data_IF_304646928256
#
_entry.id   IF_304646928256
#
_cell.length_a   1.000
_cell.length_b   1.000
_cell.length_c   1.000
_cell.angle_alpha   90.00
_cell.angle_beta   90.00
_cell.angle_gamma   90.00
#
_symmetry.space_group_name_H-M   'P 1'
#
loop_
_entity.id
_entity.type
_entity.pdbx_description
1 polymer ?
#
# COMPACT_ATOMS: atom_id res chain seq x y z
N UNK A 1 -27.71 5.02 -4.49
CA UNK A 1 -28.17 6.45 -4.34
C UNK A 1 -28.18 6.40 -3.08
N UNK A 2 -27.34 7.48 -2.72
CA UNK A 2 -27.18 8.13 -1.30
C UNK A 2 -28.50 8.26 -0.54
N UNK A 3 -28.70 7.51 0.90
CA UNK A 3 -29.36 8.03 1.88
C UNK A 3 -29.81 9.65 2.02
N UNK A 4 -30.30 10.76 1.19
CA UNK A 4 -30.39 11.65 1.52
C UNK A 4 -32.01 12.19 2.35
N UNK A 5 -31.71 13.26 3.43
CA UNK A 5 -33.17 13.70 4.32
C UNK A 5 -33.78 14.26 3.46
N UNK A 6 -35.07 14.55 2.83
CA UNK A 6 -35.77 15.27 2.53
C UNK A 6 -36.35 15.81 3.75
N UNK A 7 -36.87 17.13 2.72
CA UNK A 7 -37.01 18.28 3.82
C UNK A 7 -38.23 17.94 5.05
N UNK A 8 -38.66 17.02 4.79
CA UNK A 8 -39.61 16.56 6.29
C UNK A 8 -38.99 15.80 7.74
N UNK A 9 -37.98 14.82 6.57
CA UNK A 9 -37.34 13.75 7.52
C UNK A 9 -36.06 14.92 7.98
N UNK A 10 -35.71 15.99 7.53
CA UNK A 10 -34.76 16.89 8.14
C UNK A 10 -34.88 17.24 9.19
N UNK A 11 -36.36 18.17 9.10
CA UNK A 11 -36.92 18.55 10.33
C UNK A 11 -37.43 17.94 11.03
N UNK A 12 -38.00 16.38 11.09
CA UNK A 12 -37.97 15.47 12.18
C UNK A 12 -36.97 15.40 12.70
N UNK A 13 -35.72 15.51 12.23
CA UNK A 13 -34.46 14.42 12.67
C UNK A 13 -34.21 15.89 14.20
N UNK A 14 -33.53 16.85 13.12
CA UNK A 14 -33.66 18.28 13.85
C UNK A 14 -34.26 18.72 15.47
N UNK A 15 -36.14 17.92 15.25
CA UNK A 15 -36.58 18.26 16.23
C UNK A 15 -36.25 17.27 17.35
N UNK A 16 -36.00 16.10 17.09
CA UNK A 16 -36.05 15.17 18.37
C UNK A 16 -34.24 14.83 18.82
N UNK A 17 -33.66 16.22 18.01
CA UNK A 17 -32.19 16.03 18.74
C UNK A 17 -31.07 14.60 18.09
N UNK A 18 -31.90 14.24 16.94
CA UNK A 18 -31.26 13.06 16.53
C UNK A 18 -29.71 12.91 15.72
N UNK A 19 -29.13 11.96 16.15
CA UNK A 19 -27.47 12.38 15.24
C UNK A 19 -27.87 11.94 13.92
N UNK A 20 -27.44 12.45 12.66
CA UNK A 20 -27.29 12.12 11.27
C UNK A 20 -25.65 12.27 11.13
N UNK A 21 -25.08 10.99 10.27
CA UNK A 21 -24.00 10.66 9.42
C UNK A 21 -23.80 11.45 8.30
N UNK A 22 -24.10 12.52 8.45
CA UNK A 22 -23.23 13.71 6.71
C UNK A 22 -22.30 13.15 5.69
N UNK A 23 -22.86 12.07 5.25
CA UNK A 23 -21.88 11.56 4.52
C UNK A 23 -22.54 10.81 3.00
N UNK A 24 -21.82 11.22 1.84
CA UNK A 24 -22.25 9.95 0.71
C UNK A 24 -21.26 8.93 0.52
N UNK A 25 -22.39 7.74 0.90
CA UNK A 25 -21.81 6.30 1.56
C UNK A 25 -21.85 5.61 0.67
N UNK A 26 -22.03 6.02 -0.82
CA UNK A 26 -21.62 5.12 -1.93
C UNK A 26 -20.89 5.60 -2.58
N UNK A 27 -19.70 6.61 -2.29
CA UNK A 27 -18.30 6.78 -3.08
C UNK A 27 -17.30 5.66 -1.98
N UNK A 28 -17.90 5.25 -1.36
CA UNK A 28 -16.95 4.40 -0.25
C UNK A 28 -17.06 3.04 -1.14
N UNK A 29 -18.27 2.59 -2.41
CA UNK A 29 -17.88 1.81 -3.44
C UNK A 29 -17.03 1.62 -4.33
N UNK A 30 -16.79 3.00 -4.91
CA UNK A 30 -15.54 3.77 -6.00
C UNK A 30 -14.47 3.79 -5.19
N UNK A 31 -14.26 3.65 -4.35
CA UNK A 31 -12.95 3.25 -3.00
C UNK A 31 -12.82 2.32 -3.39
N UNK A 32 -13.81 1.52 -2.97
CA UNK A 32 -12.78 -0.26 -2.90
C UNK A 32 -12.42 -0.83 -4.23
N UNK A 33 -13.53 -0.03 -5.33
CA UNK A 33 -13.38 -0.93 -6.69
C UNK A 33 -11.69 -0.04 -6.98
N UNK A 34 -11.64 1.06 -6.77
CA UNK A 34 -9.92 1.79 -7.20
C UNK A 34 -9.14 1.05 -6.45
N UNK A 35 -9.45 0.81 -4.93
CA UNK A 35 -8.00 0.11 -4.64
C UNK A 35 -8.04 -1.71 -4.76
N UNK A 36 -8.80 -1.68 -5.45
CA UNK A 36 -9.08 -2.86 -5.75
C UNK A 36 -8.06 -3.12 -7.13
N UNK A 37 -8.64 -2.32 -8.22
CA UNK A 37 -7.59 -2.24 -9.54
C UNK A 37 -6.36 -2.22 -9.41
N UNK A 38 -6.21 -0.92 -8.51
CA UNK A 38 -5.11 -0.75 -8.40
C UNK A 38 -4.00 -2.08 -7.77
N UNK A 39 -4.52 -2.61 -6.28
CA UNK A 39 -4.28 -4.09 -6.09
C UNK A 39 -3.57 -4.88 -7.10
N UNK A 40 -4.90 -4.99 -8.47
CA UNK A 40 -4.41 -5.74 -9.08
C UNK A 40 -3.60 -5.52 -10.14
N UNK A 41 -3.31 -4.39 -10.60
CA UNK A 41 -2.09 -3.57 -11.22
C UNK A 41 -0.64 -3.79 -10.59
N UNK A 42 -1.02 -3.49 -9.21
CA UNK A 42 0.79 -3.63 -8.68
C UNK A 42 0.63 -5.61 -8.58
N UNK A 43 0.29 -6.34 -9.00
CA UNK A 43 0.29 -7.79 -8.57
C UNK A 43 1.00 -8.30 -10.16
N UNK A 44 0.16 -7.47 -11.06
CA UNK A 44 0.47 -7.82 -12.46
C UNK A 44 1.91 -6.96 -12.89
N UNK A 45 2.29 -5.62 -12.55
CA UNK A 45 3.51 -5.59 -12.45
C UNK A 45 4.84 -6.14 -11.51
N UNK A 46 4.56 -6.58 -10.53
CA UNK A 46 5.55 -7.42 -9.51
C UNK A 46 5.89 -8.80 -10.55
N UNK A 47 4.02 -9.88 -10.88
CA UNK A 47 4.70 -11.05 -11.56
C UNK A 47 5.42 -10.47 -12.71
N UNK A 48 5.52 -9.40 -13.44
CA UNK A 48 5.95 -8.77 -15.01
C UNK A 48 7.36 -8.46 -14.66
N UNK A 49 7.65 -8.21 -13.49
CA UNK A 49 8.99 -7.70 -13.46
C UNK A 49 10.05 -8.89 -12.69
N UNK A 50 9.24 -9.97 -12.06
CA UNK A 50 9.64 -11.42 -11.30
C UNK A 50 9.76 -12.01 -12.56
N UNK A 51 9.09 -12.48 -13.53
CA UNK A 51 9.93 -13.17 -15.13
C UNK A 51 10.47 -12.70 -15.93
N UNK A 52 10.97 -11.08 -15.74
CA UNK A 52 11.86 -10.61 -16.59
C UNK A 52 13.41 -10.77 -15.33
N UNK A 53 12.93 -11.11 -14.00
CA UNK A 53 14.12 -11.07 -12.66
C UNK A 53 14.92 -12.58 -13.07
N UNK A 54 13.64 -13.48 -13.16
CA UNK A 54 13.95 -14.86 -13.01
C UNK A 54 14.69 -15.66 -14.62
N UNK A 55 14.33 -15.05 -15.35
CA UNK A 55 15.07 -14.92 -17.05
C UNK A 55 16.69 -14.56 -16.84
N UNK A 56 16.77 -13.37 -15.98
CA UNK A 56 18.04 -12.80 -16.26
C UNK A 56 18.87 -14.11 -15.08
N UNK A 57 18.21 -13.90 -13.92
CA UNK A 57 19.10 -14.69 -12.60
C UNK A 57 19.19 -16.14 -13.36
N UNK A 58 18.45 -16.76 -14.23
CA UNK A 58 18.82 -17.82 -14.66
C UNK A 58 19.78 -18.50 -16.27
N UNK A 59 20.30 -17.00 -16.67
CA UNK A 59 21.26 -16.92 -17.98
C UNK A 59 22.73 -16.69 -17.34
N UNK A 60 22.71 -16.64 -16.02
CA UNK A 60 24.33 -16.67 -15.22
C UNK A 60 24.70 -17.12 -14.01
N UNK A 61 25.85 -17.71 -13.60
CA UNK A 61 26.21 -18.09 -12.70
C UNK A 61 27.42 -17.15 -11.89
N UNK A 62 26.99 -16.93 -10.37
CA UNK A 62 28.28 -16.09 -9.71
C UNK A 62 27.78 -15.84 -8.28
N UNK A 63 28.36 -15.10 -7.62
CA UNK A 63 28.45 -14.33 -6.36
C UNK A 63 27.59 -12.85 -6.54
N UNK A 64 27.55 -12.27 -8.05
CA UNK A 64 26.90 -11.31 -8.15
C UNK A 64 25.19 -11.48 -8.58
N UNK A 65 25.39 -12.55 -8.96
CA UNK A 65 24.41 -13.12 -9.38
C UNK A 65 23.17 -13.42 -8.13
N UNK A 66 23.66 -13.90 -7.51
CA UNK A 66 23.79 -14.91 -5.86
C UNK A 66 23.29 -13.81 -4.96
N UNK A 67 24.04 -12.80 -5.50
CA UNK A 67 23.16 -11.73 -4.41
C UNK A 67 22.22 -11.06 -4.92
N UNK A 68 22.01 -10.44 -6.25
CA UNK A 68 20.88 -9.83 -7.14
C UNK A 68 19.50 -10.98 -7.37
N UNK A 69 19.79 -12.45 -6.95
CA UNK A 69 18.58 -13.05 -6.38
C UNK A 69 18.59 -12.76 -5.12
N UNK A 70 19.50 -12.69 -3.85
CA UNK A 70 18.83 -12.38 -2.49
C UNK A 70 18.14 -11.45 -2.61
N UNK A 71 18.59 -9.96 -3.06
CA UNK A 71 18.28 -9.03 -2.95
C UNK A 71 16.47 -8.95 -3.62
N UNK A 72 16.69 -9.25 -4.46
CA UNK A 72 15.24 -9.45 -5.45
C UNK A 72 14.26 -10.47 -4.79
N UNK A 73 14.55 -11.14 -3.84
CA UNK A 73 13.74 -12.11 -3.30
C UNK A 73 13.22 -10.93 -2.28
N UNK A 74 13.98 -10.50 -1.75
CA UNK A 74 13.68 -9.59 -0.71
C UNK A 74 13.09 -8.45 -1.29
N UNK A 75 12.99 -7.71 -2.23
CA UNK A 75 12.21 -6.55 -2.94
C UNK A 75 10.80 -6.97 -3.04
N UNK A 76 10.56 -8.38 -3.57
CA UNK A 76 9.66 -8.83 -3.96
C UNK A 76 8.96 -8.89 -2.62
N UNK A 77 9.36 -9.66 -1.68
CA UNK A 77 8.58 -10.26 -0.64
C UNK A 77 8.26 -8.84 0.29
N UNK A 78 9.09 -7.95 0.36
CA UNK A 78 9.31 -7.10 1.66
C UNK A 78 8.55 -5.60 1.20
N UNK A 79 8.93 -5.45 -0.51
CA UNK A 79 8.14 -4.09 -0.62
C UNK A 79 7.47 -3.73 -1.55
N UNK A 80 7.46 -5.05 -2.75
CA UNK A 80 6.27 -5.20 -3.48
C UNK A 80 4.91 -5.83 -3.26
N UNK A 81 4.87 -6.88 -2.57
CA UNK A 81 3.80 -7.66 -1.76
C UNK A 81 3.05 -6.62 -0.60
N UNK A 82 3.89 -5.85 0.34
CA UNK A 82 2.98 -5.63 1.08
C UNK A 82 1.99 -4.03 0.23
N UNK A 83 2.54 -3.70 -0.64
CA UNK A 83 1.67 -2.40 -1.62
C UNK A 83 0.39 -3.49 -2.17
N UNK A 84 0.19 -4.38 -2.61
CA UNK A 84 -1.08 -4.98 -2.95
C UNK A 84 -1.74 -5.29 -1.58
N UNK A 85 -1.14 -5.98 -0.83
CA UNK A 85 -1.74 -6.39 0.46
C UNK A 85 -2.75 -5.30 1.11
N UNK A 86 -1.94 -4.30 1.04
CA UNK A 86 -2.27 -2.91 2.45
C UNK A 86 -3.27 -2.27 1.23
N UNK A 87 -3.21 -2.10 0.02
CA UNK A 87 -4.51 -1.92 -0.49
C UNK A 87 -5.48 -2.73 -0.34
N UNK A 88 -6.00 -3.90 -0.17
CA UNK A 88 -6.37 -4.67 -0.36
C UNK A 88 -7.34 -4.75 1.60
N UNK A 89 -6.17 -4.50 2.13
CA UNK A 89 -6.20 -4.53 3.19
C UNK A 89 -7.63 -3.28 3.45
N UNK A 90 -7.25 -1.95 3.33
CA UNK A 90 -8.01 -0.78 2.90
C UNK A 90 -9.07 -1.06 2.62
N UNK A 91 -9.27 -1.72 1.66
CA UNK A 91 -10.27 -2.33 0.97
C UNK A 91 -11.77 -2.54 1.80
N UNK A 92 -11.32 -3.67 2.34
CA UNK A 92 -11.64 -4.80 2.86
C UNK A 92 -12.35 -3.59 3.78
N UNK A 93 -11.36 -2.37 4.77
CA UNK A 93 -12.04 -2.77 5.89
C UNK A 93 -13.32 -1.06 5.50
N UNK A 94 -13.01 -0.40 4.46
CA UNK A 94 -13.72 0.34 3.37
C UNK A 94 -15.00 0.05 3.30
N UNK A 95 -14.97 -1.04 2.23
CA UNK A 95 -16.31 -2.01 1.70
C UNK A 95 -17.51 -2.02 2.54
N UNK A 96 -17.90 -2.12 4.03
CA UNK A 96 -18.66 -2.35 4.81
C UNK A 96 -19.23 -1.16 4.98
N UNK A 97 -18.69 0.32 5.14
CA UNK A 97 -19.10 1.63 4.99
C UNK A 97 -20.29 2.04 4.57
N UNK A 98 -20.36 1.43 3.31
CA UNK A 98 -21.58 1.75 2.22
C UNK A 98 -23.00 1.26 3.19
N UNK A 99 -22.70 0.12 3.28
CA UNK A 99 -24.48 -0.62 4.01
C UNK A 99 -24.40 -0.20 5.58
N UNK A 100 -23.41 0.12 6.15
CA UNK A 100 -23.64 0.51 7.59
C UNK A 100 -24.14 1.82 7.56
N UNK A 101 -23.31 2.86 6.58
CA UNK A 101 -23.84 4.34 6.75
C UNK A 101 -25.20 4.38 6.44
N UNK A 102 -25.82 3.50 4.84
CA UNK A 102 -27.00 3.55 5.03
C UNK A 102 -27.88 3.15 5.81
N UNK A 103 -27.70 1.73 6.30
CA UNK A 103 -28.33 1.21 7.42
C UNK A 103 -28.53 2.15 8.88
N UNK A 104 -27.59 2.74 9.18
CA UNK A 104 -28.04 3.88 10.12
C UNK A 104 -28.01 4.90 9.83
N UNK A 105 -27.90 5.64 8.43
CA UNK A 105 -29.26 6.97 7.86
C UNK A 105 -30.81 6.17 8.21
N UNK A 106 -31.21 5.33 7.98
CA UNK A 106 -32.34 4.67 7.54
C UNK A 106 -32.68 4.37 8.99
N UNK A 107 -31.98 3.88 9.36
CA UNK A 107 -32.49 3.54 11.25
C UNK A 107 -32.68 5.25 11.90
N UNK A 108 -32.00 6.15 11.57
CA UNK A 108 -32.65 7.91 11.79
C UNK A 108 -33.97 8.06 11.28
N UNK A 109 -33.64 7.81 10.26
CA UNK A 109 -35.12 8.15 9.69
C UNK A 109 -36.53 7.58 10.63
N UNK A 110 -36.41 6.30 10.43
CA UNK A 110 -37.38 5.34 11.31
C UNK A 110 -37.61 5.70 12.92
N UNK A 111 -36.15 6.27 13.41
CA UNK A 111 -36.71 6.49 14.91
C UNK A 111 -37.78 8.11 14.83
N UNK A 112 -36.84 8.84 13.85
CA UNK A 112 -37.89 10.22 13.28
C UNK A 112 -39.38 9.98 13.38
N UNK A 113 -39.73 9.10 12.58
CA UNK A 113 -40.80 8.94 11.72
C UNK A 113 -41.73 8.42 13.30
N UNK A 114 -41.25 7.61 14.01
CA UNK A 114 -42.06 6.75 14.89
C UNK A 114 -42.34 8.10 16.02
N UNK A 115 -41.41 9.20 16.42
CA UNK A 115 -41.44 10.09 17.25
C UNK A 115 -42.84 10.94 17.25
N UNK A 116 -42.53 10.83 15.55
CA UNK A 116 -43.30 11.98 14.91
C UNK A 116 -44.95 11.42 15.25
N UNK A 117 -44.98 10.41 14.57
CA UNK A 117 -46.49 9.20 15.22
C UNK A 117 -47.34 9.52 16.48
N UNK A 118 -45.93 9.27 17.54
CA UNK A 118 -46.42 9.39 18.38
C UNK A 118 -47.30 10.52 18.96
N UNK A 119 -46.19 11.63 18.73
CA UNK A 119 -46.36 13.21 18.85
C UNK A 119 -48.18 13.43 18.12
N UNK A 120 -48.30 13.04 17.44
CA UNK A 120 -49.33 13.37 16.16
C UNK A 120 -50.46 12.40 16.79
N UNK A 121 -50.43 11.60 17.28
CA UNK A 121 -51.70 10.54 18.31
C UNK A 121 -51.73 11.43 19.67
N UNK A 122 -50.80 12.16 20.01
CA UNK A 122 -50.69 12.70 21.76
C UNK A 122 -51.62 13.36 21.52
N UNK A 123 -51.28 14.55 20.51
CA UNK A 123 -52.02 15.48 19.82
C UNK A 123 -53.77 15.25 19.53
N UNK A 124 -53.93 14.43 18.65
CA UNK A 124 -55.19 13.74 18.52
C UNK A 124 -55.86 13.57 20.21
N UNK A 125 -55.17 13.01 21.21
CA UNK A 125 -55.92 12.33 22.35
C UNK A 125 -55.97 13.58 23.07
N UNK A 126 -55.39 14.67 23.10
CA UNK A 126 -55.05 15.82 23.82
C UNK A 126 -56.32 16.59 24.66
N UNK A 127 -57.20 16.57 23.66
CA UNK A 127 -58.99 16.85 24.50
C UNK A 127 -59.23 15.67 25.16
N UNK A 128 -58.96 14.60 25.12
CA UNK A 128 -59.70 13.65 25.90
C UNK A 128 -58.64 13.32 26.91
N UNK A 129 -57.57 13.38 27.13
CA UNK A 129 -56.61 13.30 27.98
C UNK A 129 -55.68 14.66 27.54
N UNK A 130 -55.69 15.13 28.66
CA UNK A 130 -54.90 16.80 28.57
C UNK A 130 -53.14 16.44 28.77
N UNK A 131 -52.47 15.31 29.28
CA UNK A 131 -51.45 15.25 29.86
C UNK A 131 -51.07 14.03 28.57
N UNK A 132 -51.75 13.67 27.52
CA UNK A 132 -50.89 13.32 26.43
C UNK A 132 -49.86 13.36 26.17
N UNK A 133 -49.69 14.77 25.62
CA UNK A 133 -48.82 15.64 24.41
C UNK A 133 -47.45 15.36 25.96
N UNK A 134 -47.52 15.96 26.61
CA UNK A 134 -46.42 15.67 27.88
C UNK A 134 -46.31 14.57 27.97
N UNK A 135 -46.85 13.57 28.25
CA UNK A 135 -46.50 11.55 28.46
C UNK A 135 -45.56 11.25 26.98
N UNK A 136 -46.17 11.78 25.77
CA UNK A 136 -45.61 11.53 24.33
C UNK A 136 -44.06 12.37 24.25
N UNK A 137 -44.10 13.60 24.47
CA UNK A 137 -42.50 14.09 24.76
C UNK A 137 -41.62 13.65 25.88
N UNK A 138 -42.22 12.83 26.91
CA UNK A 138 -41.24 12.74 27.87
C UNK A 138 -40.61 10.73 27.11
N UNK A 139 -42.09 10.31 26.35
CA UNK A 139 -41.03 8.90 25.89
C UNK A 139 -40.17 8.91 24.30
N UNK A 140 -40.64 10.30 23.90
CA UNK A 140 -39.71 10.48 22.68
C UNK A 140 -38.15 10.80 23.10
N UNK A 141 -38.33 11.72 24.29
CA UNK A 141 -36.67 12.04 24.54
C UNK A 141 -36.01 10.42 24.91
N UNK A 142 -36.73 9.79 25.60
CA UNK A 142 -36.12 8.13 26.27
C UNK A 142 -35.55 7.46 24.48
N UNK A 143 -36.61 8.00 23.70
CA UNK A 143 -36.42 6.93 22.30
C UNK A 143 -35.38 7.61 21.58
N UNK A 144 -35.00 9.02 21.53
CA UNK A 144 -34.23 10.16 21.31
C UNK A 144 -32.61 9.52 21.87
N UNK A 145 -32.88 9.61 23.26
CA UNK A 145 -31.59 9.03 23.62
C UNK A 145 -31.23 7.81 23.36
N UNK A 146 -31.93 6.68 23.00
CA UNK A 146 -31.93 5.69 22.80
C UNK A 146 -31.11 5.39 21.38
N UNK A 147 -31.52 6.41 20.43
CA UNK A 147 -31.10 6.16 18.96
C UNK A 147 -29.67 6.75 19.14
N UNK A 148 -29.47 8.16 19.99
CA UNK A 148 -28.66 8.14 20.01
C UNK A 148 -27.44 7.50 20.86
N UNK A 149 -27.42 6.96 21.95
CA UNK A 149 -26.61 5.80 21.86
C UNK A 149 -25.88 4.66 21.21
N UNK A 150 -27.41 4.40 20.33
CA UNK A 150 -27.09 3.34 19.43
C UNK A 150 -26.05 3.80 17.87
N UNK A 151 -26.34 5.04 17.53
CA UNK A 151 -25.90 5.58 16.54
C UNK A 151 -24.41 6.03 17.37
N UNK A 152 -24.00 6.40 18.37
CA UNK A 152 -22.66 6.16 18.47
C UNK A 152 -21.50 5.16 18.70
N UNK A 153 -22.19 4.38 19.50
CA UNK A 153 -22.35 3.14 19.35
C UNK A 153 -21.46 1.93 17.92
N UNK A 154 -22.48 2.44 17.12
CA UNK A 154 -21.84 2.18 15.52
C UNK A 154 -20.54 3.26 15.23
N UNK A 155 -21.13 4.35 15.48
CA UNK A 155 -19.78 4.99 14.99
C UNK A 155 -18.36 4.75 15.66
N UNK A 156 -18.43 4.46 16.76
CA UNK A 156 -16.70 3.77 17.12
C UNK A 156 -16.60 2.73 16.87
N UNK A 157 -17.66 1.88 16.66
CA UNK A 157 -17.05 0.93 16.35
C UNK A 157 -16.24 0.56 14.46
N UNK A 158 -17.29 1.74 13.15
CA UNK A 158 -16.63 1.74 11.95
C UNK A 158 -15.48 2.70 12.60
N UNK A 159 -14.99 3.41 13.38
CA UNK A 159 -13.65 4.16 13.75
C UNK A 159 -12.94 3.10 14.48
N UNK A 160 -13.44 2.40 14.92
CA UNK A 160 -11.99 1.12 15.39
C UNK A 160 -11.60 0.50 14.41
N UNK A 161 -12.82 -0.07 13.51
CA UNK A 161 -12.57 -1.07 12.33
C UNK A 161 -11.63 -0.55 11.36
N UNK A 162 -11.69 0.97 11.11
CA UNK A 162 -10.65 1.60 10.33
C UNK A 162 -9.40 1.65 11.02
N UNK A 163 -9.41 1.89 12.26
CA UNK A 163 -7.99 2.09 12.73
C UNK A 163 -7.26 0.79 13.27
N UNK A 164 -7.99 -0.10 13.12
CA UNK A 164 -7.23 -1.46 13.18
C UNK A 164 -6.43 -1.42 11.71
N UNK A 165 -6.91 -1.00 10.72
CA UNK A 165 -6.17 -1.33 9.40
C UNK A 165 -4.82 -0.94 9.58
N UNK A 166 -4.66 0.27 10.48
CA UNK A 166 -3.10 0.73 10.70
C UNK A 166 -1.97 -0.41 11.37
N UNK A 167 -3.79 -1.58 12.02
CA UNK A 167 -2.41 -2.61 12.52
C UNK A 167 -1.85 -3.68 11.42
N UNK A 168 -2.50 -3.57 10.43
CA UNK A 168 -2.07 -4.74 9.04
C UNK A 168 -0.83 -5.05 8.86
N UNK A 169 -0.25 -5.93 8.82
CA UNK A 169 0.82 -6.34 8.79
C UNK A 169 1.40 -5.75 7.45
N UNK A 170 0.86 -5.53 6.56
CA UNK A 170 1.17 -4.84 5.24
C UNK A 170 1.32 -3.40 4.95
N UNK A 171 0.04 -2.80 5.75
CA UNK A 171 0.15 -1.71 6.08
C UNK A 171 1.53 -1.03 6.76
N UNK A 172 1.64 -1.78 7.73
CA UNK A 172 3.09 -1.31 8.74
C UNK A 172 4.22 -1.51 8.09
N UNK A 173 4.61 -2.54 6.27
CA UNK A 173 5.40 -2.63 5.80
C UNK A 173 5.75 -1.69 4.98
N UNK A 174 4.72 -0.71 4.46
CA UNK A 174 4.72 0.42 3.63
C UNK A 174 5.51 1.44 4.31
N UNK A 175 5.94 1.55 5.61
CA UNK A 175 7.03 2.58 6.26
C UNK A 175 8.27 2.26 5.78
N UNK A 176 8.72 1.38 5.42
CA UNK A 176 9.89 1.15 5.14
C UNK A 176 10.20 0.86 3.66
N UNK A 177 9.30 0.44 2.99
CA UNK A 177 9.48 0.29 1.46
C UNK A 177 10.95 1.36 0.82
N UNK A 178 10.11 2.90 0.79
CA UNK A 178 11.36 3.97 0.58
C UNK A 178 12.22 4.22 1.30
N UNK A 179 12.84 3.75 2.05
CA UNK A 179 13.75 3.40 2.92
C UNK A 179 14.60 2.39 2.60
N UNK A 180 13.91 1.24 2.27
CA UNK A 180 14.19 -0.22 1.77
C UNK A 180 14.54 0.06 -0.13
N UNK A 181 14.07 0.95 -0.66
CA UNK A 181 14.41 1.17 -1.83
C UNK A 181 15.51 2.12 -1.98
N UNK A 182 15.67 3.37 -1.13
CA UNK A 182 16.40 4.48 -1.22
C UNK A 182 17.59 3.88 -1.63
N UNK A 183 18.22 4.55 -2.64
CA UNK A 183 19.39 4.55 -2.78
C UNK A 183 19.80 3.31 -4.19
N UNK A 184 19.79 3.39 -5.22
CA UNK A 184 20.18 2.34 -6.24
C UNK A 184 20.98 0.98 -5.81
N UNK A 185 22.14 0.98 -6.12
CA UNK A 185 23.12 0.26 -5.11
C UNK A 185 23.45 0.62 -3.82
N UNK A 186 22.35 1.38 -3.28
CA UNK A 186 22.41 2.17 -1.77
C UNK A 186 21.46 1.64 -0.73
N UNK A 187 20.61 0.55 -1.23
CA UNK A 187 19.48 0.30 -0.17
C UNK A 187 20.17 -1.00 0.10
N UNK A 188 19.59 -1.79 1.62
CA UNK A 188 19.91 -2.96 1.99
C UNK A 188 20.09 -3.94 1.10
N UNK A 189 20.95 -4.42 0.66
CA UNK A 189 21.57 -5.62 0.01
C UNK A 189 21.32 -7.04 0.97
N UNK A 190 20.48 -7.71 0.29
CA UNK A 190 20.92 -8.87 0.91
C UNK A 190 20.07 -9.40 2.50
N UNK A 191 20.11 -10.27 3.13
CA UNK A 191 20.06 -10.97 4.44
C UNK A 191 20.69 -9.99 5.35
N UNK A 192 21.99 -9.58 5.28
CA UNK A 192 22.93 -9.09 5.67
C UNK A 192 22.92 -7.43 5.51
N UNK A 193 22.08 -6.68 5.36
CA UNK A 193 22.22 -5.33 4.98
C UNK A 193 23.27 -4.40 4.66
N UNK A 194 23.85 -4.52 3.72
CA UNK A 194 24.92 -4.53 3.01
C UNK A 194 24.82 -3.68 1.65
N UNK A 195 25.25 -2.53 1.82
CA UNK A 195 24.68 -1.66 0.30
C UNK A 195 25.43 -2.43 -0.83
N UNK A 196 24.26 -2.28 -1.80
CA UNK A 196 24.83 -2.95 -3.37
C UNK A 196 26.31 -2.06 -3.41
N UNK A 197 26.47 -0.97 -3.73
CA UNK A 197 27.54 -0.16 -3.46
C UNK A 197 28.91 -0.67 -3.25
N UNK A 198 28.52 -1.62 -1.91
CA UNK A 198 30.07 -2.49 -1.09
C UNK A 198 29.60 -3.72 -1.99
N UNK A 199 28.60 -4.27 -2.61
CA UNK A 199 28.71 -5.59 -3.10
C UNK A 199 29.37 -5.56 -4.41
N UNK A 200 28.72 -4.49 -5.16
CA UNK A 200 29.71 -4.26 -6.43
C UNK A 200 30.75 -3.46 -6.70
N UNK A 201 30.97 -1.93 -5.57
CA UNK A 201 32.13 -1.61 -5.53
C UNK A 201 33.31 -2.04 -5.44
N UNK A 202 33.25 -3.41 -4.75
CA UNK A 202 34.28 -4.92 -4.43
C UNK A 202 34.78 -5.52 -5.89
N UNK A 203 33.76 -5.13 -6.53
CA UNK A 203 34.41 -5.74 -8.33
C UNK A 203 34.85 -5.05 -8.81
N UNK A 204 35.25 -3.87 -8.74
CA UNK A 204 35.93 -2.86 -9.70
C UNK A 204 37.24 -2.69 -9.08
N UNK A 205 37.78 -3.17 -8.14
CA UNK A 205 38.76 -2.58 -7.54
C UNK A 205 39.72 -4.06 -7.11
N UNK A 206 39.09 -5.51 -7.22
CA UNK A 206 39.60 -6.37 -7.23
C UNK A 206 40.41 -7.13 -7.75
N UNK A 207 41.22 -6.63 -9.20
CA UNK A 207 41.92 -7.55 -9.73
C UNK A 207 42.84 -7.63 -9.39
N UNK A 208 43.69 -6.67 -8.46
CA UNK A 208 44.83 -6.86 -7.58
C UNK A 208 44.16 -7.52 -6.07
N UNK A 209 43.35 -7.51 -5.52
CA UNK A 209 43.39 -8.17 -4.61
C UNK A 209 41.76 -8.99 -4.50
N UNK A 210 42.53 -10.61 -4.48
CA UNK A 210 41.09 -11.37 -4.53
C UNK A 210 40.16 -11.00 -3.51
N UNK A 211 39.05 -11.72 -3.99
CA UNK A 211 37.95 -11.31 -3.59
C UNK A 211 38.08 -12.19 -1.86
N UNK A 212 38.01 -11.21 -1.09
CA UNK A 212 38.46 -11.69 0.46
C UNK A 212 38.56 -10.64 1.47
N UNK A 213 38.21 -9.38 1.03
CA UNK A 213 37.31 -8.28 1.79
C UNK A 213 36.14 -8.15 2.49
N UNK A 214 36.03 -8.51 3.50
CA UNK A 214 34.85 -7.81 4.25
C UNK A 214 32.94 -8.20 3.48
N UNK A 215 32.87 -9.34 4.07
CA UNK A 215 31.51 -10.21 4.53
C UNK A 215 31.78 -11.03 5.57
N UNK A 216 31.97 -10.75 7.10
CA UNK A 216 31.62 -11.50 7.73
C UNK A 216 33.01 -11.60 8.74
N UNK A 217 32.89 -10.78 9.79
CA UNK A 217 34.30 -10.23 10.91
C UNK A 217 33.76 -11.36 11.78
N UNK A 218 34.84 -12.09 12.07
CA UNK A 218 34.29 -13.67 13.25
C UNK A 218 34.73 -14.85 13.21
N UNK A 219 35.88 -15.55 13.77
CA UNK A 219 36.29 -16.65 14.14
C UNK A 219 37.53 -17.49 13.33
N UNK A 220 38.46 -17.38 13.00
CA UNK A 220 39.48 -18.54 13.63
C UNK A 220 39.41 -19.35 12.14
N UNK A 221 40.27 -19.07 11.52
CA UNK A 221 40.74 -20.12 10.76
C UNK A 221 41.56 -19.87 9.18
N UNK A 222 42.99 -19.97 9.30
CA UNK A 222 43.94 -19.10 8.24
C UNK A 222 43.68 -20.00 7.05
N UNK A 223 43.40 -20.38 6.07
CA UNK A 223 43.60 -20.35 4.77
C UNK A 223 44.58 -19.53 3.95
N UNK A 224 45.34 -20.38 3.21
CA UNK A 224 46.47 -19.61 2.09
C UNK A 224 45.72 -19.04 0.82
N UNK A 225 46.54 -17.34 0.46
CA UNK A 225 45.91 -16.72 -0.30
C UNK A 225 46.08 -17.19 -2.13
N UNK A 226 45.36 -17.39 -2.28
CA UNK A 226 45.30 -18.33 -4.02
C UNK A 226 44.36 -18.99 -4.50
N UNK A 227 43.02 -18.92 -4.06
CA UNK A 227 42.29 -19.69 -4.54
C UNK A 227 41.08 -19.08 -5.35
N UNK A 228 41.58 -18.41 -6.41
CA UNK A 228 40.76 -18.69 -7.66
C UNK A 228 39.95 -19.74 -7.86
N UNK A 229 38.25 -19.75 -7.28
CA UNK A 229 37.62 -20.46 -7.39
C UNK A 229 36.92 -20.80 -8.96
N UNK A 230 37.77 -21.66 -9.65
CA UNK A 230 36.94 -21.62 -10.88
C UNK A 230 35.69 -22.42 -11.22
N UNK A 231 34.46 -21.68 -10.63
CA UNK A 231 33.48 -21.87 -11.86
C UNK A 231 33.69 -20.44 -12.87
N UNK A 232 32.66 -21.02 -13.80
CA UNK A 232 32.71 -20.41 -15.06
C UNK A 232 31.93 -19.62 -14.69
N UNK A 233 32.41 -18.45 -14.50
CA UNK A 233 31.30 -17.05 -14.62
C UNK A 233 31.27 -16.92 -15.87
N UNK A 234 29.86 -17.24 -15.77
CA UNK A 234 29.04 -16.46 -17.34
C UNK A 234 27.93 -15.74 -17.32
N UNK A 235 28.46 -14.43 -17.91
CA UNK A 235 27.69 -13.20 -17.72
C UNK A 235 26.79 -13.11 -19.36
N UNK A 236 25.73 -13.33 -18.96
CA UNK A 236 25.00 -12.75 -20.43
C UNK A 236 24.85 -11.77 -20.63
N UNK A 237 25.43 -10.84 -21.38
CA UNK A 237 25.46 -9.46 -21.37
C UNK A 237 24.04 -8.65 -22.63
N UNK A 238 23.98 -9.38 -23.13
CA UNK A 238 22.68 -9.66 -24.08
C UNK A 238 21.30 -9.66 -22.80
N UNK A 239 21.09 -10.46 -22.31
CA UNK A 239 20.61 -10.77 -21.05
C UNK A 239 20.57 -9.90 -20.38
N UNK A 240 21.21 -9.01 -19.45
CA UNK A 240 21.42 -7.99 -18.51
C UNK A 240 20.77 -6.75 -19.60
N UNK A 241 20.89 -6.52 -20.59
CA UNK A 241 20.81 -5.20 -21.35
C UNK A 241 19.26 -5.53 -21.27
N UNK A 242 18.80 -6.71 -21.89
CA UNK A 242 17.18 -6.79 -22.10
C UNK A 242 16.53 -6.84 -20.50
N UNK A 243 16.63 -7.51 -19.46
CA UNK A 243 16.07 -7.68 -18.64
C UNK A 243 16.33 -6.41 -17.84
N UNK A 244 17.12 -5.28 -18.20
CA UNK A 244 17.29 -4.22 -17.02
C UNK A 244 16.45 -2.72 -18.33
N UNK A 245 16.15 -3.15 -19.90
CA UNK A 245 15.33 -2.61 -20.62
C UNK A 245 13.67 -3.05 -20.25
N UNK A 246 13.12 -4.29 -19.87
CA UNK A 246 11.99 -4.76 -19.56
C UNK A 246 11.70 -4.30 -17.74
N UNK A 247 12.31 -4.42 -17.15
CA UNK A 247 12.07 -4.01 -16.01
C UNK A 247 11.98 -2.72 -15.79
N UNK A 248 12.83 -1.51 -16.70
CA UNK A 248 12.60 -0.13 -16.56
C UNK A 248 10.97 -0.33 -17.06
N UNK A 249 10.79 -0.63 -18.54
CA UNK A 249 9.24 -0.45 -19.22
C UNK A 249 7.96 -0.76 -17.79
N UNK A 250 8.35 -1.76 -16.85
CA UNK A 250 7.60 -1.93 -16.18
C UNK A 250 7.24 -0.85 -14.60
N UNK A 251 8.68 -0.51 -14.47
CA UNK A 251 9.11 0.59 -13.33
C UNK A 251 8.23 2.29 -13.99
N UNK A 252 8.06 2.24 -15.47
CA UNK A 252 7.15 3.16 -16.00
C UNK A 252 6.24 3.05 -16.47
N UNK A 253 5.66 1.93 -15.97
CA UNK A 253 4.19 1.62 -16.30
C UNK A 253 3.65 1.90 -14.77
N UNK A 254 4.14 1.54 -13.52
CA UNK A 254 4.16 1.91 -12.08
C UNK A 254 3.83 3.00 -11.97
N UNK A 255 5.25 3.97 -12.67
CA UNK A 255 4.57 5.35 -12.60
C UNK A 255 3.46 6.27 -13.03
N UNK A 256 2.99 5.66 -14.17
CA UNK A 256 2.22 5.95 -15.02
C UNK A 256 0.63 5.43 -14.32
N UNK A 257 0.35 4.35 -15.23
CA UNK A 257 -0.84 3.64 -15.38
C UNK A 257 -1.70 2.92 -14.18
N UNK A 258 -0.13 2.38 -13.02
CA UNK A 258 -0.66 1.63 -11.21
C UNK A 258 -0.63 3.40 -10.75
N UNK A 259 -0.21 4.13 -10.78
CA UNK A 259 0.02 5.24 -9.81
C UNK A 259 -1.09 6.31 -10.15
N UNK A 260 -1.66 6.21 -11.66
CA UNK A 260 -2.88 6.87 -11.98
C UNK A 260 -4.39 6.26 -11.49
N UNK A 261 -4.50 5.16 -11.24
CA UNK A 261 -4.98 4.41 -10.60
C UNK A 261 -5.31 4.39 -9.04
N UNK A 262 -4.14 4.64 -8.24
CA UNK A 262 -4.10 4.93 -7.02
C UNK A 262 -4.98 6.91 -6.78
N UNK A 263 -4.50 7.22 -7.55
CA UNK A 263 -4.59 8.80 -7.65
C UNK A 263 -5.99 9.10 -8.38
N UNK A 264 -7.13 7.89 -8.77
CA UNK A 264 -8.26 7.83 -9.13
C UNK A 264 -8.95 7.78 -7.70
N UNK A 265 -7.99 6.41 -6.93
CA UNK A 265 -8.72 5.71 -5.58
C UNK A 265 -9.05 6.93 -4.37
N UNK A 266 -7.93 7.95 -4.44
CA UNK A 266 -7.51 9.50 -3.58
C UNK A 266 -8.51 10.08 -4.08
N UNK A 267 -9.06 10.31 -5.14
CA UNK A 267 -10.07 11.36 -5.75
C UNK A 267 -11.23 11.06 -5.28
N UNK A 268 -11.14 9.57 -5.18
CA UNK A 268 -12.93 8.94 -4.51
C UNK A 268 -12.59 9.22 -3.18
N UNK A 269 -11.76 9.13 -2.46
CA UNK A 269 -11.55 8.83 -1.32
C UNK A 269 -12.03 10.69 -1.13
N UNK A 270 -11.22 11.94 -1.41
CA UNK A 270 -11.44 13.28 -1.40
C UNK A 270 -13.29 13.19 -1.69
N UNK A 271 -13.33 13.27 -2.72
CA UNK A 271 -15.11 13.01 -2.93
C UNK A 271 -15.47 12.56 -1.65
N UNK A 272 -15.44 11.70 -1.17
CA UNK A 272 -16.03 11.18 -0.11
C UNK A 272 -16.26 12.31 1.16
N UNK A 273 -15.11 12.21 1.53
CA UNK A 273 -14.65 13.06 2.39
C UNK A 273 -15.36 14.50 2.68
N UNK A 274 -15.19 15.12 1.56
CA UNK A 274 -15.92 16.41 1.35
C UNK A 274 -17.38 16.30 1.74
N UNK A 275 -18.05 15.23 1.31
CA UNK A 275 -19.33 14.72 1.44
C UNK A 275 -20.07 15.46 2.84
N UNK A 276 -19.73 15.64 3.67
CA UNK A 276 -20.32 15.94 4.95
C UNK A 276 -19.10 15.73 6.14
N UNK A 277 -19.28 16.33 7.29
CA UNK A 277 -19.10 16.21 8.71
C UNK A 277 -18.48 14.63 8.86
N UNK A 278 -19.72 13.56 8.96
CA UNK A 278 -19.11 12.35 9.60
C UNK A 278 -17.81 11.77 8.26
N UNK A 279 -17.86 12.16 7.53
CA UNK A 279 -17.25 11.97 6.21
C UNK A 279 -15.43 12.09 6.69
N UNK A 280 -15.50 13.27 7.33
CA UNK A 280 -14.11 13.89 8.13
C UNK A 280 -13.67 13.21 9.28
N UNK A 281 -14.10 12.79 9.94
CA UNK A 281 -13.97 12.14 11.20
C UNK A 281 -13.74 10.52 10.65
N UNK A 282 -14.39 9.89 9.59
CA UNK A 282 -13.61 8.81 9.20
C UNK A 282 -12.60 8.81 8.13
N UNK A 283 -11.89 9.91 7.79
CA UNK A 283 -11.15 9.89 6.75
C UNK A 283 -9.76 9.82 6.99
N UNK A 284 -9.16 10.02 8.45
CA UNK A 284 -7.89 10.27 9.43
C UNK A 284 -7.01 9.26 8.91
N UNK A 285 -7.66 7.78 9.26
CA UNK A 285 -7.13 6.61 9.08
C UNK A 285 -6.74 6.02 7.40
N UNK A 286 -7.89 6.56 6.32
CA UNK A 286 -7.94 6.37 5.22
C UNK A 286 -6.61 7.24 4.27
N UNK A 287 -6.71 8.20 4.76
CA UNK A 287 -5.51 9.24 4.43
C UNK A 287 -4.14 8.70 4.75
N UNK A 288 -3.83 8.31 6.30
CA UNK A 288 -2.92 8.01 6.49
C UNK A 288 -2.83 6.71 5.64
N UNK A 289 -3.32 5.62 5.54
CA UNK A 289 -3.08 4.47 4.49
C UNK A 289 -2.78 4.87 2.63
N UNK A 290 -3.60 5.54 2.36
CA UNK A 290 -3.38 6.24 1.08
C UNK A 290 -1.72 7.26 0.40
N UNK A 291 -1.51 7.49 1.56
CA UNK A 291 -0.46 8.30 1.96
C UNK A 291 1.02 7.30 1.71
N UNK A 292 0.60 6.57 2.56
CA UNK A 292 1.80 5.24 2.39
C UNK A 292 1.79 4.54 1.10
N UNK A 293 0.55 3.70 0.85
CA UNK A 293 0.80 3.35 -0.57
C UNK A 293 1.49 4.33 -1.74
N UNK A 294 1.10 6.37 -1.84
CA UNK A 294 1.08 6.66 -2.69
C UNK A 294 2.95 6.59 -2.57
N UNK A 295 3.64 6.82 -1.27
CA UNK A 295 5.34 7.18 -1.38
C UNK A 295 5.84 5.52 -1.76
N UNK A 296 5.29 4.46 -0.81
CA UNK A 296 5.78 3.12 -1.09
C UNK A 296 5.51 2.73 -3.19
N UNK A 297 4.35 2.70 -3.64
CA UNK A 297 4.52 2.88 -4.70
C UNK A 297 5.48 4.24 -5.63
N UNK A 298 5.44 5.27 -5.33
CA UNK A 298 6.73 6.26 -6.21
C UNK A 298 7.87 5.54 -5.86
N UNK A 299 8.11 4.98 -4.59
CA UNK A 299 9.23 4.09 -4.06
C UNK A 299 9.77 3.18 -5.19
N UNK A 300 8.74 2.20 -5.05
CA UNK A 300 8.80 0.94 -6.40
C UNK A 300 9.08 1.42 -7.41
N UNK A 301 8.52 2.57 -8.33
CA UNK A 301 8.25 3.37 -9.68
C UNK A 301 9.89 3.73 -9.98
N UNK A 302 10.11 4.28 -8.81
CA UNK A 302 11.92 4.74 -8.95
C UNK A 302 12.53 3.60 -9.10
N UNK A 303 12.66 2.85 -8.32
CA UNK A 303 13.40 1.39 -8.21
C UNK A 303 13.21 0.82 -9.12
N UNK A 304 12.41 0.29 -9.99
CA UNK A 304 12.31 -0.42 -11.08
C UNK A 304 12.51 0.30 -12.37
N UNK A 305 12.81 1.72 -12.51
CA UNK A 305 12.71 2.42 -13.61
C UNK A 305 13.77 3.17 -13.30
N UNK A 306 14.81 2.99 -12.53
CA UNK A 306 16.19 3.51 -12.67
C UNK A 306 17.00 2.60 -11.59
N UNK A 307 16.87 2.94 -10.35
CA UNK A 307 18.18 1.83 -9.13
C UNK A 307 18.31 0.75 -9.80
N UNK A 308 17.65 0.03 -9.79
CA UNK A 308 17.97 -1.48 -10.20
C UNK A 308 18.02 -1.61 -11.58
N UNK A 309 17.48 -1.44 -12.70
CA UNK A 309 18.49 -1.08 -14.24
C UNK A 309 19.67 -1.18 -14.14
N UNK A 310 19.89 -0.01 -13.60
CA UNK A 310 21.14 0.56 -13.89
C UNK A 310 22.44 -0.07 -12.85
N UNK A 311 22.14 -0.87 -11.71
CA UNK A 311 22.63 -1.69 -11.33
C UNK A 311 22.64 -3.03 -12.11
N UNK A 312 22.09 -3.70 -12.53
CA UNK A 312 21.77 -4.88 -13.56
C UNK A 312 23.28 -4.28 -14.56
N UNK A 313 23.02 -3.21 -15.22
CA UNK A 313 24.04 -3.16 -15.97
C UNK A 313 25.05 -2.72 -15.73
N UNK A 314 25.62 -2.16 -14.52
CA UNK A 314 26.91 -2.41 -13.96
C UNK A 314 27.69 -3.61 -13.92
N UNK A 315 26.68 -4.50 -13.48
CA UNK A 315 27.16 -5.77 -13.08
C UNK A 315 27.39 -6.10 -14.54
N UNK A 316 27.04 -5.75 -15.76
CA UNK A 316 27.11 -6.55 -17.23
C UNK A 316 28.54 -5.84 -17.59
N UNK A 317 28.68 -4.40 -17.13
CA UNK A 317 29.87 -3.85 -17.91
C UNK A 317 30.74 -3.50 -17.23
N UNK A 318 31.04 -4.09 -15.39
CA UNK A 318 32.43 -4.46 -14.97
C UNK A 318 32.79 -5.85 -15.26
N UNK A 319 32.51 -7.28 -15.59
CA UNK A 319 32.35 -8.10 -15.65
C UNK A 319 33.43 -7.96 -17.74
N UNK A 320 32.56 -7.00 -18.50
CA UNK A 320 33.33 -6.83 -19.50
C UNK A 320 34.57 -6.04 -19.63
N UNK A 321 34.51 -5.18 -19.07
CA UNK A 321 36.30 -4.34 -18.25
C UNK A 321 37.04 -5.56 -17.65
N UNK A 322 36.87 -6.78 -17.12
CA UNK A 322 37.62 -7.63 -16.33
C UNK A 322 37.86 -8.11 -17.59
N UNK A 323 37.16 -9.09 -18.56
CA UNK A 323 37.71 -9.61 -19.54
C UNK A 323 38.38 -9.14 -20.30
N UNK A 324 38.04 -7.86 -20.73
CA UNK A 324 39.01 -7.53 -21.57
C UNK A 324 40.20 -7.06 -21.43
N UNK A 325 40.20 -6.54 -19.61
CA UNK A 325 41.68 -6.41 -19.31
C UNK A 325 42.10 -7.71 -18.99
N UNK A 326 41.89 -9.06 -19.21
CA UNK A 326 42.02 -9.90 -18.73
C UNK A 326 42.71 -10.57 -20.38
N UNK A 327 41.92 -10.20 -21.49
CA UNK A 327 42.33 -10.84 -22.63
C UNK A 327 43.91 -9.97 -23.37
N UNK A 328 43.75 -8.31 -22.85
CA UNK A 328 44.94 -7.50 -22.86
C UNK A 328 46.17 -8.37 -22.63
N UNK A 329 46.35 -8.53 -21.27
CA UNK A 329 46.90 -9.09 -20.24
C UNK A 329 47.61 -10.22 -20.85
N UNK A 330 46.82 -11.31 -21.51
CA UNK A 330 47.19 -12.14 -21.93
C UNK A 330 47.67 -11.95 -23.31
N UNK A 331 47.58 -10.76 -23.65
CA UNK A 331 47.79 -10.75 -25.52
C UNK A 331 49.70 -10.19 -25.31
N UNK A 332 49.72 -9.56 -24.07
CA UNK A 332 50.95 -9.34 -23.89
C UNK A 332 51.94 -10.09 -22.97
N UNK A 333 51.40 -11.86 -22.85
CA UNK A 333 52.71 -12.43 -22.86
C UNK A 333 52.89 -13.72 -23.95
N UNK A 334 52.20 -13.16 -24.89
CA UNK A 334 52.52 -13.91 -26.45
C UNK A 334 54.11 -13.02 -27.11
#
# INVERSE_FOLDING_TARGET
>A
MPVELDSIERAAVQKYDLAWPEVDEDGYTLLTAGLSTFADSVDDDTWGANQHMQRLLSSGEGEAMNALREHWDRVRAQDLTPVAGAARALAAAVSPLTTVIAELKASVVAAAARMAADDTAALTAAAAAPGAPAAAAARNAILAQRANARYGSVVENLLTSLRSVLADPAVIALENVPDDLAGGAGGRGGSTGARWSEVFGGAGSGAEKGFGGSVGGGAAGGMPPGRAIGGVLRVDHEEHELAAGRIREIGLKVRGETTAELNAAVGDHGSVKSSGSFAIDLAQSVDLVLDRLSTATTAIGGHLSGALPDAILQVSNSQQDTDEGNRQRMAQLD
#
